data_IF_910806683476
#
_entry.id   IF_910806683476
#
_cell.length_a   1.000
_cell.length_b   1.000
_cell.length_c   1.000
_cell.angle_alpha   90.00
_cell.angle_beta   90.00
_cell.angle_gamma   90.00
#
_symmetry.space_group_name_H-M   'P 1'
#
loop_
_entity.id
_entity.type
_entity.pdbx_description
1 polymer ?
#
# COMPACT_ATOMS: atom_id res chain seq x y z
N UNK A 1 10.88 16.78 -10.20
CA UNK A 1 11.76 16.98 -11.05
C UNK A 1 11.58 15.93 -12.56
N UNK A 2 11.27 14.26 -12.38
CA UNK A 2 11.80 14.01 -13.67
C UNK A 2 10.35 13.54 -13.90
N UNK A 3 8.67 14.04 -13.99
CA UNK A 3 7.69 14.15 -14.47
C UNK A 3 7.79 15.67 -15.58
N UNK A 4 8.30 16.20 -15.35
CA UNK A 4 8.72 17.51 -15.95
C UNK A 4 9.40 16.96 -17.30
N UNK A 5 10.29 16.44 -17.13
CA UNK A 5 10.87 16.12 -18.01
C UNK A 5 10.51 14.79 -18.84
N UNK A 6 9.20 14.30 -18.63
CA UNK A 6 8.77 13.18 -19.43
C UNK A 6 7.18 13.09 -19.31
N UNK A 7 6.49 13.79 -19.79
CA UNK A 7 4.92 14.61 -19.93
C UNK A 7 4.03 13.14 -20.05
N UNK A 8 4.63 12.37 -20.60
CA UNK A 8 3.69 11.21 -21.38
C UNK A 8 3.66 10.34 -19.47
N UNK A 9 4.50 10.14 -18.40
CA UNK A 9 4.54 9.20 -17.00
C UNK A 9 3.21 9.99 -16.63
N UNK A 10 2.66 10.97 -17.35
CA UNK A 10 1.28 11.69 -16.25
C UNK A 10 0.24 10.93 -15.92
N UNK A 11 0.68 10.01 -17.05
CA UNK A 11 -1.05 9.19 -17.13
C UNK A 11 -0.62 7.95 -16.55
N UNK A 12 0.50 7.79 -15.82
CA UNK A 12 1.07 7.08 -14.95
C UNK A 12 0.41 7.56 -13.37
N UNK A 13 -0.06 8.64 -13.62
CA UNK A 13 -1.01 9.39 -12.00
C UNK A 13 -1.86 9.37 -11.58
N UNK A 14 -2.12 7.85 -12.21
CA UNK A 14 -3.73 7.04 -11.28
C UNK A 14 -4.64 7.53 -10.42
N UNK A 15 -3.28 8.17 -9.18
CA UNK A 15 -4.15 8.71 -8.20
C UNK A 15 -4.62 10.56 -8.54
N UNK A 16 -4.03 10.83 -9.30
CA UNK A 16 -4.63 12.42 -9.66
C UNK A 16 -3.76 13.39 -8.38
N UNK A 17 -2.35 13.44 -7.96
CA UNK A 17 -1.64 13.92 -6.82
C UNK A 17 -1.15 15.30 -7.44
N UNK A 18 -1.48 16.30 -7.28
CA UNK A 18 -1.42 18.11 -7.84
C UNK A 18 0.01 17.98 -8.16
N UNK A 19 1.24 17.46 -7.39
CA UNK A 19 2.40 17.98 -8.15
C UNK A 19 3.24 16.57 -7.59
N UNK A 20 4.16 16.38 -8.88
CA UNK A 20 4.97 15.08 -8.26
C UNK A 20 5.76 15.51 -7.08
N UNK A 21 6.24 16.34 -6.53
CA UNK A 21 7.09 16.63 -5.53
C UNK A 21 6.34 16.10 -4.28
N UNK A 22 4.85 16.56 -4.51
CA UNK A 22 4.31 16.39 -3.04
C UNK A 22 3.56 14.60 -2.59
N UNK A 23 3.66 13.83 -4.45
CA UNK A 23 3.58 12.95 -4.65
C UNK A 23 4.57 12.06 -4.15
N UNK A 24 5.60 12.09 -3.89
CA UNK A 24 7.44 11.35 -3.39
C UNK A 24 7.02 11.48 -1.82
N UNK A 25 7.06 13.13 -1.74
CA UNK A 25 6.74 13.31 -0.02
C UNK A 25 5.67 12.59 0.75
N UNK A 26 4.49 12.59 0.26
CA UNK A 26 3.11 11.51 0.43
C UNK A 26 3.80 10.19 0.44
N UNK A 27 4.22 9.68 -0.29
CA UNK A 27 4.69 8.48 -0.45
C UNK A 27 5.69 7.44 0.73
N UNK A 28 6.58 8.58 0.54
CA UNK A 28 7.74 8.55 1.96
C UNK A 28 7.30 8.47 3.50
N UNK A 29 5.97 9.57 3.72
CA UNK A 29 5.63 9.53 4.70
C UNK A 29 4.73 8.41 5.06
N UNK A 30 3.63 8.13 4.33
CA UNK A 30 2.91 6.82 4.34
C UNK A 30 4.17 5.66 4.78
N UNK A 31 5.31 5.63 4.10
CA UNK A 31 6.40 4.46 4.07
C UNK A 31 6.83 4.65 5.96
N UNK A 32 6.76 5.54 6.42
CA UNK A 32 7.46 5.67 7.33
C UNK A 32 6.44 5.29 8.67
N UNK A 33 5.46 6.01 8.03
CA UNK A 33 4.40 5.62 9.47
C UNK A 33 3.55 3.90 8.79
N UNK A 34 3.67 3.41 7.48
CA UNK A 34 3.07 1.79 7.84
C UNK A 34 3.82 0.46 8.48
N UNK A 35 5.14 1.12 8.42
CA UNK A 35 5.87 0.02 9.50
C UNK A 35 5.86 -0.07 10.77
N UNK A 36 5.91 0.86 11.41
CA UNK A 36 5.92 0.82 12.83
C UNK A 36 4.28 0.82 13.41
N UNK A 37 3.55 1.08 12.09
CA UNK A 37 1.68 0.50 12.21
C UNK A 37 1.83 -0.83 12.19
N UNK A 38 2.15 -1.64 11.82
CA UNK A 38 2.53 -3.52 11.45
C UNK A 38 3.68 -3.81 12.44
N UNK A 39 4.26 -3.32 12.96
CA UNK A 39 5.19 -3.99 14.31
C UNK A 39 4.22 -5.02 15.10
N UNK A 40 3.31 -4.40 15.43
CA UNK A 40 2.43 -5.04 16.74
C UNK A 40 1.59 -6.03 15.60
N UNK A 41 1.30 -5.93 14.72
CA UNK A 41 0.32 -7.20 14.31
C UNK A 41 1.95 -8.42 13.48
N UNK A 42 2.96 -8.04 13.30
CA UNK A 42 4.17 -8.70 13.58
C UNK A 42 4.71 -9.49 14.57
N UNK A 43 4.34 -8.57 15.46
CA UNK A 43 4.51 -9.17 16.96
C UNK A 43 3.78 -10.09 17.35
N UNK A 44 2.61 -9.68 17.40
CA UNK A 44 1.59 -10.21 18.00
C UNK A 44 1.42 -12.01 16.88
N UNK A 45 2.12 -11.94 16.40
CA UNK A 45 1.26 -13.10 14.63
C UNK A 45 -0.09 -12.99 14.61
N UNK A 46 -0.12 -14.05 13.19
CA UNK A 46 -1.97 -14.28 13.17
C UNK A 46 -1.90 -15.65 13.46
N UNK A 47 -3.24 -15.30 13.94
CA UNK A 47 -4.25 -16.54 14.31
C UNK A 47 -4.24 -17.37 13.51
N UNK A 48 -3.48 -18.98 14.13
CA UNK A 48 -3.37 -19.87 12.97
C UNK A 48 -4.87 -20.74 13.41
N UNK A 49 -6.16 -20.80 11.78
CA UNK A 49 -7.04 -21.39 12.23
C UNK A 49 -6.59 -22.84 11.08
N UNK A 50 -6.94 -24.41 11.66
CA UNK A 50 -6.63 -25.48 11.05
C UNK A 50 -7.86 -25.03 9.80
N UNK A 51 -7.63 -24.52 8.92
CA UNK A 51 -8.80 -24.76 7.53
C UNK A 51 -7.70 -25.33 6.47
N UNK A 52 -7.86 -26.14 5.34
CA UNK A 52 -7.56 -26.25 4.02
C UNK A 52 -6.82 -25.62 3.55
N UNK A 53 -5.51 -26.10 2.94
CA UNK A 53 -4.59 -25.14 2.60
C UNK A 53 -5.57 -23.97 0.90
N UNK A 54 -5.90 -24.56 0.52
CA UNK A 54 -6.79 -23.84 -0.42
C UNK A 54 -7.50 -22.70 0.03
N UNK A 55 -8.48 -23.27 1.34
CA UNK A 55 -9.67 -22.21 1.91
C UNK A 55 -8.52 -20.96 2.50
N UNK A 56 -7.40 -21.17 2.93
CA UNK A 56 -6.73 -20.55 3.87
C UNK A 56 -5.71 -19.67 2.77
N UNK A 57 -5.40 -19.77 1.88
CA UNK A 57 -4.47 -19.33 0.66
C UNK A 57 -5.68 -18.23 0.09
N UNK A 58 -7.02 -18.42 -0.12
CA UNK A 58 -7.56 -17.41 -0.73
C UNK A 58 -8.49 -16.62 0.42
N UNK A 59 -8.28 -17.34 1.71
CA UNK A 59 -8.60 -15.53 2.51
C UNK A 59 -7.96 -14.81 3.03
N UNK A 60 -6.35 -14.92 2.79
CA UNK A 60 -5.09 -14.39 2.97
C UNK A 60 -4.73 -13.68 1.66
N UNK A 61 -5.00 -14.18 0.78
CA UNK A 61 -5.13 -13.14 -0.80
C UNK A 61 -6.45 -12.01 -0.24
N UNK A 62 -7.58 -12.29 -0.62
CA UNK A 62 -8.44 -11.69 -0.07
C UNK A 62 -8.15 -10.96 0.87
N UNK A 63 -8.01 -11.06 2.15
CA UNK A 63 -7.65 -10.38 3.22
C UNK A 63 -6.37 -9.28 3.07
N UNK A 64 -5.44 -10.00 2.89
CA UNK A 64 -3.84 -8.96 3.06
C UNK A 64 -3.35 -8.71 1.84
N UNK A 65 -3.81 -9.49 0.65
CA UNK A 65 -3.75 -8.96 -0.85
C UNK A 65 -4.62 -7.91 -1.35
N UNK A 66 -5.94 -7.71 -1.05
CA UNK A 66 -6.43 -6.57 -1.18
C UNK A 66 -6.31 -5.61 -0.44
N UNK A 67 -6.28 -5.39 1.14
CA UNK A 67 -5.51 -4.91 1.89
C UNK A 67 -4.74 -4.29 1.91
N UNK A 68 -3.52 -5.19 1.00
CA UNK A 68 -2.08 -4.42 0.69
C UNK A 68 -2.25 -3.90 -0.34
N UNK A 69 -3.29 -3.63 -1.45
CA UNK A 69 -3.29 -2.54 -2.41
C UNK A 69 -4.40 -1.48 -1.83
N UNK A 70 -5.22 -1.58 -1.40
CA UNK A 70 -6.18 -0.85 -1.01
C UNK A 70 -5.45 0.10 -0.11
N UNK A 71 -5.06 -0.08 1.24
CA UNK A 71 -4.01 0.62 2.09
C UNK A 71 -3.30 2.05 1.52
N UNK A 72 -2.43 1.05 0.97
CA UNK A 72 -1.38 2.42 0.01
C UNK A 72 -2.47 3.61 -0.54
N UNK A 73 -2.94 3.51 -1.31
CA UNK A 73 -3.93 4.58 -2.23
C UNK A 73 -5.04 5.16 -1.20
N UNK A 74 -5.46 4.72 0.09
CA UNK A 74 -5.79 5.43 0.79
C UNK A 74 -5.12 6.51 1.63
N UNK A 75 -3.71 5.91 2.16
CA UNK A 75 -2.93 6.88 2.82
C UNK A 75 -2.06 7.51 2.44
N UNK A 76 -2.38 7.64 1.05
CA UNK A 76 -1.53 8.33 -0.06
C UNK A 76 -2.28 9.59 -0.47
N UNK A 77 -3.50 9.28 -0.25
CA UNK A 77 -4.62 10.43 -0.93
C UNK A 77 -4.52 11.63 -0.02
N UNK A 78 -4.78 10.48 0.93
CA UNK A 78 -5.22 11.84 2.66
C UNK A 78 -3.63 12.78 2.99
#
# INVERSE_FOLDING_TARGET
>A
MFVVAYPQLKVLNIMGLATPESAVTSAIIFNALIIPALIPLALKGVSYKPVGASALLRRNLLIYGLGGILVPFVGIKL
#
